data_IF_799365366991
#
_entry.id   IF_799365366991
#
_cell.length_a   1.000
_cell.length_b   1.000
_cell.length_c   1.000
_cell.angle_alpha   90.00
_cell.angle_beta   90.00
_cell.angle_gamma   90.00
#
_symmetry.space_group_name_H-M   'P 1'
#
loop_
_entity.id
_entity.type
_entity.pdbx_description
1 polymer ?
#
# COMPACT_ATOMS: atom_id res chain seq x y z
N UNK A 1 4.50 40.29 29.81
CA UNK A 1 5.19 39.57 28.77
C UNK A 1 5.69 40.82 27.86
N UNK A 2 6.56 41.18 27.39
CA UNK A 2 7.36 42.42 26.56
C UNK A 2 6.69 42.66 25.12
N UNK A 3 5.88 43.30 24.74
CA UNK A 3 5.36 43.54 23.25
C UNK A 3 6.16 42.86 22.19
N UNK A 4 7.47 43.32 21.98
CA UNK A 4 8.43 43.20 21.75
C UNK A 4 8.97 41.52 21.19
N UNK A 5 8.57 41.51 22.81
CA UNK A 5 9.41 39.67 22.74
C UNK A 5 7.67 38.54 22.60
N UNK A 6 6.55 39.14 22.22
CA UNK A 6 5.40 38.80 22.07
C UNK A 6 5.39 38.50 20.42
N UNK A 7 6.03 40.13 19.80
CA UNK A 7 5.61 40.12 18.33
C UNK A 7 6.62 39.36 17.61
N UNK A 8 8.45 39.30 18.03
CA UNK A 8 9.05 38.30 17.64
C UNK A 8 8.83 36.94 17.95
N UNK A 9 8.09 36.68 18.67
CA UNK A 9 7.05 34.76 18.92
C UNK A 9 6.72 34.65 17.52
N UNK A 10 5.79 35.76 17.38
CA UNK A 10 4.37 35.13 16.65
C UNK A 10 5.05 35.51 15.13
N UNK A 11 6.29 36.22 14.88
CA UNK A 11 6.68 36.98 13.17
C UNK A 11 7.44 35.23 13.20
N UNK A 12 8.06 34.87 13.95
CA UNK A 12 9.19 33.37 14.34
C UNK A 12 8.06 32.01 14.20
N UNK A 13 6.95 32.34 14.50
CA UNK A 13 6.10 31.10 14.43
C UNK A 13 5.43 31.61 13.04
N UNK A 14 5.04 32.56 12.89
CA UNK A 14 4.24 32.33 11.45
C UNK A 14 5.50 32.46 10.40
N UNK A 15 6.82 32.78 10.06
CA UNK A 15 7.50 32.35 9.08
C UNK A 15 7.90 31.00 9.32
N UNK A 16 8.15 30.13 10.43
CA UNK A 16 8.45 28.80 10.06
C UNK A 16 6.71 27.98 10.13
N UNK A 17 5.87 28.49 10.11
CA UNK A 17 4.45 27.50 9.74
C UNK A 17 4.77 27.87 7.62
N UNK A 18 5.07 28.89 7.31
CA UNK A 18 5.02 29.33 6.04
C UNK A 18 6.12 28.79 5.23
N UNK A 19 7.60 28.43 6.30
CA UNK A 19 8.33 27.77 5.64
C UNK A 19 8.65 26.48 5.51
N UNK A 20 7.62 25.83 6.15
CA UNK A 20 6.89 24.28 6.60
C UNK A 20 5.86 24.12 5.29
N UNK A 21 5.11 24.89 5.07
CA UNK A 21 3.83 24.79 4.50
C UNK A 21 4.44 24.47 2.58
N UNK A 22 5.45 25.59 2.35
CA UNK A 22 6.42 25.90 1.33
C UNK A 22 6.90 24.58 0.90
N UNK A 23 7.34 23.89 2.03
CA UNK A 23 8.69 22.50 2.03
C UNK A 23 7.48 21.49 1.50
N UNK A 24 6.22 21.47 2.24
CA UNK A 24 5.16 20.51 2.12
C UNK A 24 5.02 20.55 1.25
N UNK A 25 4.54 21.56 0.39
CA UNK A 25 4.07 21.32 -1.26
C UNK A 25 4.78 21.25 -2.11
N UNK A 26 6.44 20.95 -2.10
CA UNK A 26 7.53 20.55 -2.36
C UNK A 26 7.81 19.35 -2.17
N UNK A 27 7.64 18.51 -1.41
CA UNK A 27 8.12 17.72 -1.01
C UNK A 27 7.17 16.70 0.24
N UNK A 28 5.97 16.21 -0.64
CA UNK A 28 4.94 16.24 -0.06
C UNK A 28 5.11 14.20 0.31
N UNK A 29 4.76 13.73 1.31
CA UNK A 29 4.53 11.87 1.99
C UNK A 29 3.85 11.64 0.34
N UNK A 30 4.51 10.81 0.10
CA UNK A 30 3.97 9.45 -1.26
C UNK A 30 2.86 8.90 -0.26
N UNK A 31 1.19 9.13 -1.04
CA UNK A 31 0.50 8.65 0.09
C UNK A 31 -0.42 7.75 -1.27
N UNK A 32 -0.89 6.54 -0.88
CA UNK A 32 -1.24 5.69 -1.60
C UNK A 32 -2.51 5.99 -2.62
N UNK A 33 -2.98 7.50 -2.36
CA UNK A 33 -3.62 7.92 -3.33
C UNK A 33 -3.01 8.90 -4.30
N UNK A 34 -1.79 8.99 -4.94
CA UNK A 34 -0.97 9.39 -5.68
C UNK A 34 -1.14 8.15 -6.78
N UNK A 35 -1.56 7.10 -6.46
CA UNK A 35 -1.96 6.27 -7.70
C UNK A 35 -2.47 6.55 -8.48
N UNK A 36 -3.53 7.12 -8.01
CA UNK A 36 -4.61 7.57 -9.08
C UNK A 36 -4.48 8.39 -9.91
N UNK A 37 -3.35 9.48 -9.66
CA UNK A 37 -2.83 10.72 -10.56
C UNK A 37 -1.87 9.87 -11.50
N UNK A 38 -1.23 8.64 -11.15
CA UNK A 38 0.06 8.44 -11.86
C UNK A 38 0.10 8.42 -13.39
N UNK A 39 0.89 8.76 -14.14
CA UNK A 39 0.90 9.21 -16.01
C UNK A 39 0.32 7.33 -16.00
N UNK A 40 1.18 6.47 -15.79
CA UNK A 40 0.81 5.13 -16.28
C UNK A 40 -0.79 4.67 -16.96
N UNK A 41 -1.76 5.45 -15.91
CA UNK A 41 -3.41 5.62 -16.22
C UNK A 41 -3.07 6.24 -17.40
N UNK A 42 -3.18 7.66 -17.37
CA UNK A 42 -3.32 8.40 -19.16
C UNK A 42 -2.41 7.75 -19.83
N UNK A 43 -1.09 7.24 -20.22
CA UNK A 43 -0.39 6.57 -20.96
C UNK A 43 -0.71 5.47 -21.82
N UNK A 44 -1.73 4.20 -20.73
CA UNK A 44 -1.74 2.99 -21.07
C UNK A 44 -3.52 2.79 -21.60
N UNK A 45 -4.18 3.92 -21.59
CA UNK A 45 -6.00 3.63 -21.54
C UNK A 45 -6.08 3.45 -22.64
N UNK A 46 -5.11 3.90 -23.77
CA UNK A 46 -5.62 3.67 -25.24
C UNK A 46 -4.55 2.83 -25.97
N UNK A 47 -3.90 1.70 -25.48
CA UNK A 47 -3.62 0.75 -26.05
C UNK A 47 -4.34 -0.29 -26.34
N UNK A 48 -4.03 -0.82 -27.67
CA UNK A 48 -4.73 -1.74 -28.41
C UNK A 48 -4.08 -3.35 -27.99
N UNK A 49 -3.15 -3.31 -27.34
CA UNK A 49 -3.04 -4.82 -26.45
C UNK A 49 -4.29 -5.05 -25.15
N UNK A 50 -4.52 -6.51 -24.98
CA UNK A 50 -5.70 -6.97 -24.06
C UNK A 50 -4.85 -6.77 -22.86
N UNK A 51 -5.03 -6.10 -21.89
CA UNK A 51 -4.15 -6.08 -20.32
C UNK A 51 -4.95 -7.26 -19.44
N UNK A 52 -3.83 -7.57 -19.05
CA UNK A 52 -4.15 -8.25 -17.49
C UNK A 52 -3.41 -7.45 -16.55
N UNK A 53 -4.17 -7.24 -15.41
CA UNK A 53 -3.36 -6.58 -14.17
C UNK A 53 -3.43 -7.10 -12.85
N UNK A 54 -2.64 -7.55 -12.21
CA UNK A 54 -2.53 -7.97 -10.87
C UNK A 54 -2.86 -6.69 -9.87
N UNK A 55 -3.35 -6.62 -8.74
CA UNK A 55 -3.61 -5.90 -8.15
C UNK A 55 -3.06 -6.39 -6.75
N UNK A 56 -3.24 -6.03 -5.46
CA UNK A 56 -2.53 -6.31 -4.44
C UNK A 56 -1.73 -5.66 -3.86
N UNK A 57 -2.04 -5.92 -2.02
CA UNK A 57 -0.41 -5.82 -1.27
C UNK A 57 1.03 -5.75 -1.47
N UNK A 58 1.71 -5.92 -0.83
CA UNK A 58 2.95 -6.22 -1.07
C UNK A 58 3.74 -7.42 -1.49
N UNK A 59 3.02 -8.40 -1.06
CA UNK A 59 3.34 -9.90 -1.33
C UNK A 59 2.43 -9.54 -3.22
N UNK A 60 1.73 -9.24 -3.40
CA UNK A 60 1.40 -9.27 -4.70
C UNK A 60 2.93 -8.39 -5.47
N UNK A 61 3.36 -7.26 -5.01
CA UNK A 61 4.30 -6.29 -5.52
C UNK A 61 5.52 -6.74 -5.62
N UNK A 62 5.64 -7.95 -4.99
CA UNK A 62 6.63 -8.82 -5.25
C UNK A 62 7.14 -9.34 -6.49
N UNK A 63 5.75 -9.90 -7.14
CA UNK A 63 5.62 -10.85 -8.19
C UNK A 63 7.00 -10.37 -9.27
N UNK A 64 7.61 -11.15 -10.22
CA UNK A 64 8.28 -10.69 -11.49
C UNK A 64 7.35 -10.50 -12.49
N UNK A 65 6.90 -9.16 -12.89
CA UNK A 65 6.31 -8.69 -13.82
C UNK A 65 6.92 -8.70 -14.87
N UNK A 66 7.98 -8.82 -15.01
CA UNK A 66 9.47 -9.24 -16.34
C UNK A 66 8.98 -10.56 -16.62
N UNK A 67 9.21 -11.84 -15.86
CA UNK A 67 9.51 -13.02 -16.35
C UNK A 67 7.48 -13.47 -16.70
N UNK A 68 6.42 -13.09 -15.84
CA UNK A 68 4.93 -13.00 -16.15
C UNK A 68 4.45 -12.69 -17.48
N UNK A 69 5.39 -11.26 -17.62
CA UNK A 69 5.01 -10.85 -19.16
C UNK A 69 5.48 -11.79 -20.17
N UNK A 70 6.90 -11.94 -19.85
CA UNK A 70 7.87 -12.75 -20.89
C UNK A 70 7.13 -14.35 -21.19
N UNK A 71 6.46 -15.17 -20.40
CA UNK A 71 6.06 -16.19 -20.07
C UNK A 71 4.21 -16.55 -20.98
N UNK A 72 3.59 -15.11 -20.64
CA UNK A 72 2.55 -14.68 -21.20
C UNK A 72 2.34 -14.93 -23.19
N UNK A 73 3.75 -13.91 -22.95
CA UNK A 73 3.70 -13.57 -24.23
C UNK A 73 3.71 -14.73 -24.95
N UNK A 74 4.81 -16.08 -24.91
CA UNK A 74 5.03 -17.25 -25.60
C UNK A 74 3.77 -17.68 -26.13
N UNK A 75 2.35 -17.68 -25.73
CA UNK A 75 1.57 -18.10 -25.91
C UNK A 75 0.09 -17.11 -26.27
N UNK A 76 0.60 -16.03 -25.86
CA UNK A 76 -0.92 -14.71 -26.02
C UNK A 76 -0.19 -13.47 -26.67
N UNK A 77 0.24 -13.49 -28.12
CA UNK A 77 1.02 -12.60 -28.38
C UNK A 77 0.48 -10.85 -28.36
N UNK A 78 -0.49 -10.54 -28.39
CA UNK A 78 -1.59 -9.90 -27.99
C UNK A 78 -2.04 -8.75 -26.57
N UNK A 79 -1.40 -9.79 -25.71
CA UNK A 79 -1.59 -9.66 -24.32
C UNK A 79 -0.22 -9.06 -23.47
N UNK A 80 -0.60 -8.24 -22.37
CA UNK A 80 -0.07 -7.35 -22.06
C UNK A 80 -0.09 -8.00 -20.03
N UNK A 81 0.92 -7.81 -19.59
CA UNK A 81 0.73 -8.14 -18.02
C UNK A 81 1.20 -7.10 -17.65
N UNK A 82 0.48 -6.14 -16.72
CA UNK A 82 1.30 -4.89 -15.65
C UNK A 82 0.52 -5.85 -13.66
N UNK A 83 2.10 -5.35 -13.48
CA UNK A 83 1.59 -5.48 -11.82
C UNK A 83 1.55 -4.32 -11.13
N UNK A 84 0.10 -4.08 -10.85
CA UNK A 84 -0.38 -2.87 -9.96
C UNK A 84 -0.60 -2.88 -8.87
N UNK A 85 -0.01 -4.13 -8.08
CA UNK A 85 0.31 -4.07 -7.06
C UNK A 85 1.24 -3.10 -6.74
N UNK A 86 1.27 -2.44 -4.75
CA UNK A 86 2.39 -1.57 -4.10
C UNK A 86 2.14 -2.24 -2.78
N UNK A 87 3.45 -1.74 -2.17
CA UNK A 87 3.28 -2.10 -0.92
C UNK A 87 2.16 -1.43 0.14
N UNK A 88 1.83 -1.79 1.09
CA UNK A 88 0.72 -1.57 2.08
C UNK A 88 -0.56 -1.40 0.95
N UNK A 89 -0.93 -1.86 0.43
CA UNK A 89 -2.45 -1.73 -0.55
C UNK A 89 -3.19 -2.46 0.29
N UNK A 90 -4.69 -1.96 0.19
CA UNK A 90 -5.60 -2.69 1.05
C UNK A 90 -6.68 -2.50 0.13
N UNK A 91 -7.98 -3.13 -0.23
CA UNK A 91 -8.92 -2.96 -0.18
C UNK A 91 -9.67 -1.60 -0.25
N UNK A 92 -9.35 -1.05 0.79
CA UNK A 92 -9.95 0.72 0.97
C UNK A 92 -8.80 1.63 0.20
N UNK A 93 -7.48 1.25 0.41
CA UNK A 93 -6.53 2.29 -0.58
C UNK A 93 -7.00 2.21 -1.90
N UNK A 94 -6.77 0.79 -2.45
CA UNK A 94 -7.44 0.26 -4.23
C UNK A 94 -8.30 0.83 -4.28
N UNK A 95 -9.76 1.07 -3.69
CA UNK A 95 -11.09 1.65 -4.05
C UNK A 95 -10.43 2.90 -4.74
N UNK A 96 -9.59 3.96 -3.89
CA UNK A 96 -9.51 5.32 -4.38
C UNK A 96 -8.51 5.24 -6.19
N UNK A 97 -8.04 4.45 -6.86
CA UNK A 97 -7.91 4.36 -8.16
C UNK A 97 -8.54 3.19 -9.14
N UNK A 98 -9.64 2.42 -8.19
CA UNK A 98 -10.08 1.69 -9.09
C UNK A 98 -11.06 2.29 -10.31
N UNK A 99 -11.13 3.30 -10.48
CA UNK A 99 -12.63 3.78 -12.01
C UNK A 99 -10.73 3.77 -13.07
N UNK A 100 -9.92 4.50 -12.69
CA UNK A 100 -8.17 4.79 -13.35
C UNK A 100 -7.90 3.39 -14.08
N UNK A 101 -8.17 2.28 -12.85
CA UNK A 101 -8.02 0.60 -13.10
C UNK A 101 -8.81 0.20 -14.15
N UNK A 102 -10.03 0.07 -14.00
CA UNK A 102 -11.41 0.45 -15.08
C UNK A 102 -11.23 1.19 -16.51
N UNK A 103 -10.91 1.88 -16.24
CA UNK A 103 -10.54 2.96 -17.50
C UNK A 103 -9.19 2.61 -18.61
N UNK A 104 -8.71 1.41 -18.01
CA UNK A 104 -7.79 1.10 -19.00
C UNK A 104 -7.97 -0.43 -19.63
N UNK A 105 -9.45 -0.57 -19.62
CA UNK A 105 -10.35 -1.68 -19.90
C UNK A 105 -9.46 -2.62 -19.44
N UNK A 106 -9.10 -3.56 -18.48
CA UNK A 106 -8.32 -4.93 -18.62
C UNK A 106 -9.81 -6.18 -19.19
N UNK A 107 -9.04 -6.97 -19.00
CA UNK A 107 -9.37 -8.20 -19.96
C UNK A 107 -9.76 -8.96 -18.53
N UNK A 108 -8.82 -9.21 -17.90
CA UNK A 108 -8.65 -10.28 -16.13
C UNK A 108 -7.92 -8.97 -15.51
N UNK A 109 -8.25 -9.04 -14.54
CA UNK A 109 -7.76 -8.70 -12.88
C UNK A 109 -7.51 -9.84 -12.28
N UNK A 110 -6.23 -10.04 -11.73
CA UNK A 110 -6.05 -10.87 -10.76
C UNK A 110 -6.26 -10.10 -9.40
N UNK A 111 -6.64 -10.52 -8.93
CA UNK A 111 -6.36 -9.55 -7.11
C UNK A 111 -5.78 -10.61 -6.49
N UNK A 112 -3.95 -10.71 -5.89
CA UNK A 112 -3.89 -10.99 -4.96
C UNK A 112 -3.92 -10.76 -3.75
N UNK A 113 -4.51 -11.70 -2.52
CA UNK A 113 -4.23 -11.26 -1.02
C UNK A 113 -3.76 -12.46 -0.23
N UNK A 114 -3.55 -12.01 0.78
CA UNK A 114 -2.77 -12.98 2.23
C UNK A 114 -3.99 -13.17 3.14
N UNK A 115 -3.22 -14.15 4.28
CA UNK A 115 -4.04 -13.50 5.27
C UNK A 115 -4.21 -12.02 5.97
N UNK A 116 -3.22 -11.18 5.78
CA UNK A 116 -3.30 -10.04 6.95
C UNK A 116 -3.84 -8.97 5.56
N UNK A 117 -4.09 -9.03 4.48
CA UNK A 117 -4.34 -8.03 3.83
C UNK A 117 -5.86 -7.36 4.00
N UNK A 118 -6.41 -7.97 4.22
CA UNK A 118 -8.11 -7.59 5.18
C UNK A 118 -7.99 -6.89 5.92
N UNK A 119 -7.20 -6.69 6.76
CA UNK A 119 -6.88 -6.34 8.53
C UNK A 119 -6.38 -4.80 8.27
N UNK A 120 -6.67 -4.07 7.23
CA UNK A 120 -6.46 -2.56 7.06
C UNK A 120 -5.17 -2.28 7.34
N UNK A 121 -3.88 -2.53 7.09
CA UNK A 121 -2.63 -2.05 7.78
C UNK A 121 -2.77 -1.50 8.87
N UNK A 122 -2.87 -2.28 10.20
CA UNK A 122 -3.01 -1.78 11.50
C UNK A 122 -1.62 -2.01 12.16
N UNK A 123 -0.54 -1.58 11.51
CA UNK A 123 1.12 -1.65 12.35
C UNK A 123 1.39 -0.91 12.98
N UNK A 124 0.25 0.11 13.51
CA UNK A 124 0.60 1.45 14.23
C UNK A 124 0.92 0.08 15.72
N UNK A 125 1.95 -0.11 16.29
CA UNK A 125 2.72 -0.63 17.56
C UNK A 125 2.03 0.73 18.23
N UNK A 126 1.22 1.20 18.67
CA UNK A 126 0.63 1.87 19.95
C UNK A 126 1.53 1.56 21.31
N UNK A 127 2.92 0.77 20.80
CA UNK A 127 3.72 1.50 21.66
C UNK A 127 3.50 2.43 21.98
N UNK A 128 3.34 3.53 23.44
CA UNK A 128 3.48 4.40 23.32
C UNK A 128 4.93 4.87 22.90
N UNK A 129 5.17 5.96 21.89
CA UNK A 129 6.15 6.40 21.77
C UNK A 129 6.82 7.22 23.28
N UNK A 130 7.63 6.83 23.65
CA UNK A 130 7.91 7.43 25.12
C UNK A 130 8.73 8.71 24.41
N UNK A 131 7.47 9.57 24.40
CA UNK A 131 8.05 11.04 23.99
C UNK A 131 8.79 11.54 25.09
N UNK A 132 10.20 12.06 24.94
CA UNK A 132 10.99 12.45 26.18
C UNK A 132 10.77 13.87 26.38
N UNK A 133 9.73 14.05 25.59
CA UNK A 133 9.35 15.52 26.05
C UNK A 133 7.89 15.60 26.18
N UNK A 134 7.55 16.58 26.97
CA UNK A 134 6.30 16.44 27.98
C UNK A 134 5.46 16.52 27.44
N UNK A 135 4.34 15.49 27.61
CA UNK A 135 3.17 15.79 26.36
C UNK A 135 2.65 17.26 27.32
N UNK A 136 2.90 18.44 25.62
CA UNK A 136 2.17 19.69 26.02
C UNK A 136 0.55 19.01 25.62
N UNK A 137 -0.47 19.51 27.32
CA UNK A 137 -1.58 19.43 26.82
C UNK A 137 -2.32 20.57 26.44
N UNK A 138 -2.05 21.31 25.39
CA UNK A 138 -2.74 21.88 24.06
C UNK A 138 -2.94 20.90 23.32
N UNK A 139 -3.98 20.68 23.28
CA UNK A 139 -4.87 19.81 22.15
C UNK A 139 -5.45 20.78 21.15
N UNK A 140 -4.23 21.48 20.04
CA UNK A 140 -4.88 22.26 19.09
C UNK A 140 -5.67 21.70 18.51
N UNK A 141 -5.87 19.98 17.85
CA UNK A 141 -7.24 19.85 17.28
C UNK A 141 -8.75 19.67 17.99
N UNK A 142 -8.86 20.25 19.49
CA UNK A 142 -9.88 20.18 20.01
C UNK A 142 -10.26 22.42 19.40
N UNK A 143 -9.01 22.60 18.86
CA UNK A 143 -9.94 23.97 17.97
C UNK A 143 -10.01 23.71 16.31
N UNK A 144 -9.40 22.71 16.31
CA UNK A 144 -9.88 22.14 14.67
C UNK A 144 -10.56 20.92 14.68
N UNK A 145 -11.95 21.20 15.32
CA UNK A 145 -12.57 20.34 15.01
C UNK A 145 -13.44 19.30 13.57
N UNK A 146 -13.21 19.77 12.81
CA UNK A 146 -13.43 19.61 11.24
C UNK A 146 -12.79 18.37 10.88
N UNK A 147 -13.63 16.98 10.37
CA UNK A 147 -13.36 16.21 9.77
C UNK A 147 -12.44 15.71 8.87
N UNK A 148 -12.16 17.02 8.34
CA UNK A 148 -11.61 17.49 6.77
C UNK A 148 -10.73 18.09 6.63
N UNK A 149 -10.06 18.41 8.04
CA UNK A 149 -8.89 19.31 8.20
C UNK A 149 -7.55 19.34 7.50
N UNK A 150 -7.05 19.65 6.40
CA UNK A 150 -5.85 19.11 5.62
C UNK A 150 -4.60 19.32 6.34
N UNK A 151 -4.98 20.18 7.29
CA UNK A 151 -3.22 20.30 8.32
C UNK A 151 -3.03 19.18 9.25
N UNK A 152 -4.46 18.02 9.88
CA UNK A 152 -4.21 16.89 10.04
C UNK A 152 -3.60 15.69 9.43
N UNK A 153 -3.92 15.92 8.35
CA UNK A 153 -3.06 14.83 7.20
C UNK A 153 -1.65 15.37 6.92
N UNK A 154 -1.08 16.42 7.66
CA UNK A 154 -0.20 16.51 7.30
C UNK A 154 0.72 15.96 7.81
N UNK A 155 1.96 15.47 7.75
CA UNK A 155 2.92 14.29 8.25
C UNK A 155 4.14 15.36 8.82
N UNK A 156 4.77 16.78 9.76
CA UNK A 156 5.87 16.93 9.27
C UNK A 156 7.38 16.29 9.64
N UNK A 157 7.23 15.02 10.46
CA UNK A 157 8.14 13.87 10.51
C UNK A 157 8.62 13.72 9.03
N UNK A 158 7.60 13.43 8.38
CA UNK A 158 7.55 12.42 7.57
C UNK A 158 8.20 13.42 5.90
N UNK A 159 7.68 14.76 6.12
CA UNK A 159 7.95 16.16 4.99
C UNK A 159 9.32 16.19 5.18
N UNK A 160 9.52 16.44 6.57
CA UNK A 160 11.07 16.73 7.18
C UNK A 160 12.15 15.21 6.18
N UNK A 161 11.83 14.43 6.40
CA UNK A 161 12.28 13.07 6.00
C UNK A 161 12.48 12.94 4.34
N UNK A 162 11.51 13.54 3.76
CA UNK A 162 11.32 13.49 2.85
C UNK A 162 12.49 14.59 1.77
N UNK A 163 12.30 15.88 2.07
CA UNK A 163 13.05 17.07 1.88
C UNK A 163 14.71 16.61 2.41
N UNK A 164 15.05 15.59 3.28
CA UNK A 164 16.25 15.74 3.71
C UNK A 164 16.67 14.57 2.36
N UNK A 165 16.09 13.58 2.16
CA UNK A 165 16.26 12.18 1.26
C UNK A 165 16.18 12.50 -0.19
N UNK A 166 15.51 13.90 -0.58
CA UNK A 166 15.28 14.20 -1.85
C UNK A 166 16.52 15.67 -2.47
N UNK A 167 16.64 16.27 -1.24
CA UNK A 167 17.81 16.90 -1.47
C UNK A 167 19.01 16.96 -1.61
N UNK A 168 19.10 15.63 -0.54
CA UNK A 168 20.54 15.47 -0.39
C UNK A 168 20.37 13.87 -0.62
N UNK A 169 20.05 13.11 -1.32
CA UNK A 169 19.52 11.76 -2.16
C UNK A 169 20.67 11.55 -2.80
N UNK A 170 21.50 12.53 -3.59
CA UNK A 170 22.59 12.36 -4.67
C UNK A 170 24.34 13.15 -4.21
N UNK A 171 24.32 13.25 -2.67
CA UNK A 171 25.17 13.68 -2.22
C UNK A 171 25.75 12.21 -1.46
N UNK A 172 26.99 12.02 -1.11
CA UNK A 172 27.73 11.55 -0.52
C UNK A 172 28.02 11.28 0.89
N UNK A 173 26.49 12.25 1.50
CA UNK A 173 25.71 12.60 2.58
C UNK A 173 25.45 11.31 3.54
N UNK A 174 24.75 10.96 2.64
CA UNK A 174 24.23 9.27 3.26
C UNK A 174 24.54 8.25 2.04
N UNK A 175 24.50 7.09 2.92
CA UNK A 175 24.71 5.47 2.14
C UNK A 175 24.13 5.70 0.65
N UNK A 176 24.54 5.23 -0.15
CA UNK A 176 23.69 5.88 -2.09
C UNK A 176 22.66 4.52 -1.37
N UNK A 177 21.35 4.99 -2.08
CA UNK A 177 20.14 4.08 -1.99
C UNK A 177 20.67 2.81 -2.85
N UNK A 178 20.81 1.86 -1.76
CA UNK A 178 21.23 0.41 -2.28
C UNK A 178 20.59 0.29 -3.70
N UNK A 179 21.09 -0.09 -4.83
CA UNK A 179 20.81 0.03 -5.75
C UNK A 179 19.06 -0.60 -6.34
N UNK A 180 17.81 0.92 -6.27
CA UNK A 180 16.91 0.68 -6.10
C UNK A 180 17.14 0.51 -7.45
N UNK A 181 15.98 -0.50 -8.01
CA UNK A 181 15.43 -0.66 -9.29
C UNK A 181 14.03 -0.65 -9.48
N UNK A 182 13.23 -0.63 -10.75
CA UNK A 182 11.95 -0.74 -11.18
C UNK A 182 11.82 -2.08 -12.32
N UNK A 183 10.98 -3.01 -12.24
CA UNK A 183 10.54 -3.94 -12.69
C UNK A 183 9.96 -3.51 -14.24
N UNK A 184 9.79 -3.70 -15.50
CA UNK A 184 8.81 -3.65 -16.33
C UNK A 184 7.92 -4.08 -16.40
N UNK A 185 6.90 -2.95 -16.70
CA UNK A 185 4.93 -3.18 -16.28
C UNK A 185 5.07 -3.54 -14.71
N UNK A 186 5.83 -2.73 -13.92
CA UNK A 186 5.30 -3.08 -12.16
C UNK A 186 5.41 -1.32 -12.25
N UNK A 187 4.38 -0.21 -12.51
CA UNK A 187 4.70 0.97 -12.77
C UNK A 187 4.84 1.78 -10.98
N UNK A 188 4.22 0.95 -9.80
CA UNK A 188 3.84 1.40 -8.90
C UNK A 188 4.36 0.92 -7.75
N UNK A 189 5.43 -0.43 -8.07
CA UNK A 189 6.69 -0.44 -7.12
C UNK A 189 8.22 -0.57 -7.64
N UNK A 190 9.04 -0.24 -6.51
CA UNK A 190 10.35 -0.41 -6.45
C UNK A 190 10.81 -1.32 -5.60
N UNK A 191 11.84 -2.26 -6.42
CA UNK A 191 12.82 -3.02 -5.68
C UNK A 191 13.94 -2.99 -5.20
N UNK A 192 14.64 -3.22 -4.09
CA UNK A 192 16.32 -2.95 -3.76
C UNK A 192 16.93 -4.87 -3.85
N UNK A 193 18.28 -4.42 -4.28
CA UNK A 193 18.80 -5.76 -4.52
C UNK A 193 18.58 -6.84 -3.71
N UNK A 194 18.56 -6.62 -2.15
CA UNK A 194 18.36 -7.32 -1.39
C UNK A 194 16.63 -8.62 -1.15
N UNK A 195 16.05 -7.68 -2.00
CA UNK A 195 14.65 -9.05 -1.97
C UNK A 195 14.95 -9.53 -3.42
N UNK A 196 15.59 -9.36 -4.30
CA UNK A 196 15.84 -10.60 -5.06
C UNK A 196 17.33 -11.47 -4.87
N UNK A 197 17.32 -12.01 -3.36
CA UNK A 197 18.25 -12.69 -2.94
C UNK A 197 16.94 -13.76 -2.15
N UNK A 198 17.45 -15.11 -1.92
CA UNK A 198 16.31 -16.12 -1.55
C UNK A 198 16.76 -16.40 -0.19
N UNK A 199 15.84 -16.42 0.31
CA UNK A 199 16.51 -17.00 1.92
C UNK A 199 16.53 -17.94 2.05
N UNK A 200 17.41 -18.54 2.66
CA UNK A 200 17.82 -20.09 3.09
C UNK A 200 16.33 -20.39 4.38
N UNK A 201 16.27 -21.80 4.42
CA UNK A 201 16.06 -22.32 5.63
C UNK A 201 16.05 -21.84 6.97
N UNK A 202 17.18 -21.76 7.51
CA UNK A 202 17.48 -21.03 8.32
C UNK A 202 17.03 -19.61 9.05
N UNK A 203 17.15 -18.78 7.92
CA UNK A 203 16.89 -17.37 7.79
C UNK A 203 14.87 -17.42 8.25
N UNK A 204 14.28 -18.43 7.08
CA UNK A 204 12.90 -18.62 7.41
C UNK A 204 12.57 -19.27 8.11
N UNK A 205 12.88 -20.05 9.67
CA UNK A 205 12.40 -20.43 10.59
C UNK A 205 12.33 -19.22 12.15
N UNK A 206 13.73 -17.95 11.91
CA UNK A 206 13.36 -17.02 12.72
C UNK A 206 12.48 -16.40 12.74
N UNK A 207 11.18 -16.58 12.08
CA UNK A 207 9.95 -16.05 12.34
C UNK A 207 9.38 -16.13 13.54
N UNK A 208 8.87 -15.77 14.44
CA UNK A 208 8.30 -16.07 15.92
C UNK A 208 6.78 -16.04 15.27
N UNK A 209 6.09 -17.09 16.40
CA UNK A 209 4.68 -16.84 16.73
C UNK A 209 4.39 -15.75 16.98
N UNK A 210 4.85 -14.78 17.87
CA UNK A 210 4.45 -13.27 17.80
C UNK A 210 4.50 -12.41 17.16
N UNK A 211 5.60 -13.00 16.23
CA UNK A 211 5.55 -12.32 15.03
C UNK A 211 4.04 -12.07 13.86
N UNK A 212 3.95 -13.21 13.70
CA UNK A 212 3.11 -13.61 13.19
C UNK A 212 1.54 -13.27 13.46
N UNK A 213 1.42 -13.55 14.97
CA UNK A 213 0.12 -13.06 15.59
C UNK A 213 -0.25 -11.85 15.64
N UNK A 214 1.05 -10.74 15.56
CA UNK A 214 0.69 -9.62 15.21
C UNK A 214 0.17 -9.24 13.94
N UNK A 215 0.61 -10.01 13.01
CA UNK A 215 0.84 -9.77 11.54
C UNK A 215 -0.99 -9.96 11.02
N UNK A 216 -0.78 -11.22 11.74
CA UNK A 216 -2.60 -11.59 10.86
C UNK A 216 -3.60 -11.31 11.97
N UNK A 217 -3.43 -10.59 12.97
CA UNK A 217 -4.68 -10.33 14.21
C UNK A 217 -5.59 -9.67 13.27
N UNK A 218 -6.64 -10.17 13.52
CA UNK A 218 -7.99 -10.38 12.27
C UNK A 218 -8.75 -9.36 13.60
N UNK A 219 -9.38 -8.08 12.74
CA UNK A 219 -10.22 -7.47 13.50
C UNK A 219 -11.16 -7.12 13.18
N UNK A 220 -12.69 -7.91 13.40
CA UNK A 220 -13.99 -7.87 12.56
C UNK A 220 -14.49 -6.99 11.76
N UNK A 221 -14.33 -5.41 12.65
CA UNK A 221 -15.05 -4.33 12.22
C UNK A 221 -14.51 -4.00 11.18
N UNK A 222 -12.55 -3.92 11.26
CA UNK A 222 -12.05 -3.91 10.52
C UNK A 222 -11.96 -4.35 8.88
N UNK A 223 -11.90 -5.90 9.21
CA UNK A 223 -12.18 -6.67 7.98
C UNK A 223 -13.65 -6.46 7.43
N UNK A 224 -14.79 -6.58 8.37
CA UNK A 224 -15.85 -5.71 7.56
C UNK A 224 -16.25 -4.62 6.48
N UNK A 225 -15.17 -3.72 7.10
CA UNK A 225 -14.65 -2.56 5.96
C UNK A 225 -14.02 -3.24 4.53
N UNK A 226 -12.84 -3.70 4.94
CA UNK A 226 -11.80 -3.73 3.61
C UNK A 226 -12.68 -5.25 2.55
N UNK A 227 -13.30 -5.70 3.32
CA UNK A 227 -14.62 -6.98 2.28
C UNK A 227 -15.10 -5.99 1.61
N UNK A 228 -15.82 -4.83 2.57
CA UNK A 228 -16.78 -3.91 1.60
C UNK A 228 -15.79 -3.50 0.61
N UNK A 229 -14.93 -2.87 0.86
CA UNK A 229 -14.83 -2.13 -0.07
C UNK A 229 -14.07 -3.22 -1.77
N UNK A 230 -13.21 -4.10 -1.17
CA UNK A 230 -13.09 -5.55 -1.95
C UNK A 230 -14.57 -5.60 -2.65
N UNK A 231 -15.91 -6.18 -2.06
CA UNK A 231 -16.88 -6.59 -2.82
C UNK A 231 -16.74 -5.08 -3.82
N UNK A 232 -17.00 -3.92 -3.76
CA UNK A 232 -17.24 -2.37 -4.62
C UNK A 232 -16.08 -2.66 -5.72
N UNK A 233 -14.74 -2.74 -5.86
CA UNK A 233 -13.96 -2.81 -6.47
C UNK A 233 -14.44 -4.03 -7.50
N UNK A 234 -14.64 -5.41 -7.12
CA UNK A 234 -15.17 -6.54 -8.13
C UNK A 234 -16.20 -5.91 -8.64
N UNK A 235 -17.35 -5.65 -8.20
CA UNK A 235 -18.11 -4.94 -8.77
C UNK A 235 -18.12 -4.32 -9.70
N UNK A 236 -17.15 -2.82 -9.56
CA UNK A 236 -16.71 -1.76 -10.53
C UNK A 236 -15.72 -2.24 -11.50
N UNK A 237 -15.25 -3.21 -11.54
CA UNK A 237 -14.57 -3.66 -12.83
C UNK A 237 -15.61 -4.96 -13.42
N UNK A 238 -16.19 -5.43 -12.60
CA UNK A 238 -17.22 -6.55 -13.56
C UNK A 238 -18.43 -5.72 -14.09
N UNK A 239 -18.52 -4.67 -14.11
CA UNK A 239 -19.76 -3.65 -14.57
C UNK A 239 -19.47 -3.29 -16.00
N UNK A 240 -18.29 -3.19 -15.69
CA UNK A 240 -17.03 -2.99 -16.83
C UNK A 240 -16.28 -4.71 -17.79
N UNK A 241 -17.13 -4.99 -17.76
CA UNK A 241 -17.40 -6.24 -18.35
C UNK A 241 -15.57 -7.10 -17.92
N UNK A 242 -15.04 -6.71 -17.39
CA UNK A 242 -13.67 -7.57 -16.39
C UNK A 242 -13.80 -8.50 -15.61
N UNK A 243 -13.01 -9.47 -16.16
CA UNK A 243 -12.96 -10.86 -15.47
C UNK A 243 -12.45 -10.57 -13.98
N UNK A 244 -12.63 -10.76 -12.84
CA UNK A 244 -11.86 -10.90 -11.70
C UNK A 244 -11.46 -12.50 -10.84
N UNK A 245 -10.11 -12.50 -10.90
CA UNK A 245 -9.54 -13.53 -10.33
C UNK A 245 -9.33 -13.11 -9.45
N UNK A 246 -9.30 -13.96 -7.65
CA UNK A 246 -8.58 -13.81 -6.45
C UNK A 246 -8.27 -14.78 -6.38
N UNK A 247 -6.95 -14.48 -6.03
CA UNK A 247 -5.72 -15.61 -5.60
C UNK A 247 -5.18 -15.36 -3.91
N UNK A 248 -4.98 -16.82 -3.40
CA UNK A 248 -4.41 -16.14 -2.06
C UNK A 248 -3.15 -16.60 -2.40
N UNK A 249 -2.13 -15.44 -2.06
CA UNK A 249 -0.64 -16.27 -2.35
C UNK A 249 0.01 -17.32 -1.57
N UNK A 250 1.10 -17.96 -1.98
CA UNK A 250 1.74 -18.83 -1.79
C UNK A 250 2.30 -17.92 -0.34
N UNK A 251 2.48 -18.68 0.93
CA UNK A 251 3.20 -18.06 2.11
C UNK A 251 4.36 -18.98 2.56
N UNK A 252 5.25 -18.60 2.93
CA UNK A 252 6.55 -20.09 3.36
C UNK A 252 5.98 -20.39 4.79
N UNK A 253 6.08 -21.64 4.55
CA UNK A 253 5.12 -22.56 5.62
C UNK A 253 5.58 -22.20 7.09
N UNK A 254 6.89 -22.14 7.68
CA UNK A 254 6.94 -21.59 8.83
C UNK A 254 5.98 -20.32 9.49
N UNK A 255 5.24 -19.45 8.49
CA UNK A 255 4.25 -18.52 8.32
C UNK A 255 3.16 -19.27 8.49
N UNK A 256 2.97 -20.22 7.88
CA UNK A 256 1.57 -21.18 7.84
C UNK A 256 0.79 -21.70 8.78
N UNK A 257 2.19 -22.45 8.92
CA UNK A 257 2.29 -23.23 10.29
C UNK A 257 2.00 -22.68 12.05
N UNK A 258 1.98 -20.98 11.94
CA UNK A 258 2.12 -20.25 12.92
C UNK A 258 1.07 -19.31 13.04
N UNK A 259 -0.13 -18.97 11.83
CA UNK A 259 -1.05 -18.50 11.58
C UNK A 259 -2.41 -18.65 12.89
N UNK A 260 -2.88 -18.69 13.53
CA UNK A 260 -4.00 -19.03 14.60
C UNK A 260 -4.80 -19.66 13.64
N UNK A 261 -5.94 -20.13 14.35
CA UNK A 261 -6.66 -21.03 13.53
C UNK A 261 -7.85 -19.81 13.31
N UNK A 262 -8.47 -18.89 14.23
CA UNK A 262 -9.35 -18.35 14.41
C UNK A 262 -9.21 -17.50 13.83
N UNK A 263 -7.67 -16.62 13.23
CA UNK A 263 -7.39 -15.99 12.10
C UNK A 263 -7.71 -16.31 10.62
N UNK A 264 -7.81 -17.91 10.90
CA UNK A 264 -7.41 -18.53 9.59
C UNK A 264 -9.21 -18.55 9.09
N UNK A 265 -9.96 -19.09 10.03
CA UNK A 265 -11.45 -19.44 9.91
C UNK A 265 -12.12 -18.02 9.15
N UNK A 266 -11.56 -16.69 10.20
CA UNK A 266 -12.38 -15.42 9.91
C UNK A 266 -11.84 -15.01 8.37
N UNK A 267 -10.60 -15.66 7.76
CA UNK A 267 -9.77 -15.21 6.36
C UNK A 267 -10.76 -15.65 5.57
N UNK A 268 -10.65 -17.01 5.86
CA UNK A 268 -12.21 -18.31 4.10
C UNK A 268 -13.22 -17.71 4.49
N UNK A 269 -14.18 -17.42 5.57
CA UNK A 269 -15.13 -17.06 5.72
C UNK A 269 -15.23 -15.92 4.61
N UNK A 270 -14.46 -14.70 4.84
CA UNK A 270 -14.90 -13.65 3.69
C UNK A 270 -14.65 -13.83 2.57
N UNK A 271 -13.91 -14.64 2.05
CA UNK A 271 -13.63 -15.44 0.81
C UNK A 271 -14.80 -16.28 0.40
N UNK A 272 -15.36 -17.06 0.89
CA UNK A 272 -16.63 -17.84 0.60
C UNK A 272 -17.61 -16.78 0.84
N UNK A 273 -17.71 -15.48 1.99
CA UNK A 273 -18.76 -14.61 1.36
C UNK A 273 -18.51 -13.86 0.25
N UNK A 274 -17.14 -13.59 -0.36
CA UNK A 274 -17.18 -13.15 -1.68
C UNK A 274 -17.68 -13.88 -2.82
N UNK A 275 -16.94 -14.91 -2.86
CA UNK A 275 -17.62 -16.28 -3.66
C UNK A 275 -19.05 -16.63 -3.57
N UNK A 276 -19.67 -16.34 -2.58
CA UNK A 276 -21.40 -16.43 -3.11
C UNK A 276 -22.06 -15.24 -3.54
N UNK A 277 -21.50 -14.10 -3.10
CA UNK A 277 -21.89 -12.62 -3.67
C UNK A 277 -21.81 -12.64 -5.32
N UNK A 278 -20.56 -12.49 -6.11
CA UNK A 278 -19.80 -12.48 -6.78
C UNK A 278 -19.23 -13.79 -7.73
N UNK A 279 -19.57 -13.55 -8.89
CA UNK A 279 -19.01 -14.69 -10.04
C UNK A 279 -17.61 -14.64 -10.42
N UNK A 280 -16.80 -14.55 -9.05
CA UNK A 280 -15.65 -14.75 -9.20
C UNK A 280 -14.88 -16.33 -8.68
N UNK A 281 -13.87 -16.22 -9.51
CA UNK A 281 -12.51 -17.53 -9.22
C UNK A 281 -11.80 -17.52 -8.27
N UNK A 282 -11.64 -17.93 -7.07
CA UNK A 282 -10.70 -17.95 -5.81
C UNK A 282 -9.95 -19.06 -6.23
N UNK A 283 -8.46 -18.59 -6.17
CA UNK A 283 -7.59 -19.89 -6.60
C UNK A 283 -6.71 -20.05 -4.93
N UNK A 284 -7.13 -21.10 -4.12
CA UNK A 284 -5.87 -20.83 -2.96
C UNK A 284 -4.39 -21.21 -3.12
N UNK A 285 -3.73 -20.88 -3.25
CA UNK A 285 -2.17 -21.39 -3.55
C UNK A 285 -1.06 -21.12 -2.10
N UNK A 286 -1.59 -21.17 -1.00
CA UNK A 286 -1.30 -20.82 0.01
C UNK A 286 -0.43 -22.16 0.46
N UNK A 287 -0.72 -23.46 0.16
CA UNK A 287 -0.42 -24.48 0.10
C UNK A 287 0.60 -25.55 -0.91
#
# INVERSE_FOLDING_TARGET
>A
MNKTILISILIALTFSFLLFYTFHEFFPPQKASDIKDHPFFAENKNSDSEKILLLGGSGAAQLNSTMINQLLNKNYENHVFYNLAYNADTPKQRYKSVNETGMLKPKLVLYGITYFDLNGFFWINKSKNIQPLPTIELNPAKLFSSHDDAFLEINPKETTLNFIRESFGDTDLFPKKVNRFQLENSPFSFFDEYQTIIANDNDLKKISSEHVKNMVKQNEVIKKEQVGYLKEIIRMLQNNDTEVIIFVFPQQKYFLDLVPEDDKAIFYASLEEIKSEFNVKIYDLSD
#
